data_IF_383076805601
#
_entry.id   IF_383076805601
#
_cell.length_a   1.000
_cell.length_b   1.000
_cell.length_c   1.000
_cell.angle_alpha   90.00
_cell.angle_beta   90.00
_cell.angle_gamma   90.00
#
_symmetry.space_group_name_H-M   'P 1'
#
loop_
_entity.id
_entity.type
_entity.pdbx_description
1 polymer ?
#
# COMPACT_ATOMS: atom_id res chain seq x y z
N UNK A 1 5.15 32.40 -5.27
CA UNK A 1 4.71 30.85 -4.88
C UNK A 1 6.05 30.20 -3.88
N UNK A 2 5.28 30.04 -2.51
CA UNK A 2 5.48 29.19 -1.48
C UNK A 2 5.71 28.15 -1.54
N UNK A 3 7.38 27.41 -1.77
CA UNK A 3 7.59 26.19 -2.01
C UNK A 3 7.61 25.44 -0.38
N UNK A 4 6.23 24.82 -0.71
CA UNK A 4 5.73 23.88 0.81
C UNK A 4 6.50 22.92 0.88
N UNK A 5 7.39 22.24 1.84
CA UNK A 5 7.78 21.47 1.80
C UNK A 5 7.14 19.72 2.32
N UNK A 6 6.35 19.23 1.21
CA UNK A 6 5.78 18.00 1.06
C UNK A 6 6.54 17.22 1.87
N UNK A 7 6.56 16.12 2.86
CA UNK A 7 7.16 14.96 3.28
C UNK A 7 6.16 13.67 2.80
N UNK A 8 6.27 12.91 3.16
CA UNK A 8 5.51 11.47 3.51
C UNK A 8 6.05 10.93 4.49
N UNK A 9 5.29 9.96 5.36
CA UNK A 9 5.59 9.44 6.52
C UNK A 9 4.61 8.28 6.90
N UNK A 10 5.22 7.26 6.50
CA UNK A 10 4.80 5.80 6.73
C UNK A 10 3.53 5.93 8.33
N UNK A 11 2.34 5.29 7.83
CA UNK A 11 1.37 5.55 9.18
C UNK A 11 0.76 4.09 9.87
N UNK A 12 0.99 3.39 8.98
CA UNK A 12 0.47 2.12 9.48
C UNK A 12 0.73 1.26 8.56
N UNK A 13 1.43 0.06 9.07
CA UNK A 13 2.04 -0.89 8.25
C UNK A 13 1.17 -2.87 8.47
N UNK A 14 1.53 -3.36 7.80
CA UNK A 14 1.33 -4.47 7.55
C UNK A 14 2.15 -5.31 6.92
N UNK A 15 2.28 -7.17 7.24
CA UNK A 15 2.55 -8.29 6.43
C UNK A 15 2.01 -9.16 6.38
N UNK A 16 2.16 -10.52 5.54
CA UNK A 16 1.32 -11.85 5.34
C UNK A 16 2.27 -13.00 4.85
N UNK A 17 1.65 -13.70 4.97
CA UNK A 17 2.36 -14.94 3.61
C UNK A 17 1.38 -15.65 3.22
N UNK A 18 0.22 -15.19 2.50
CA UNK A 18 -0.49 -16.04 1.94
C UNK A 18 -2.18 -14.77 1.42
N UNK A 19 -3.14 -15.06 1.15
CA UNK A 19 -4.48 -14.57 0.94
C UNK A 19 -4.40 -13.70 2.84
N UNK A 20 -5.04 -12.34 2.62
CA UNK A 20 -4.64 -10.99 3.49
C UNK A 20 -5.73 -10.14 3.37
N UNK A 21 -6.41 -9.44 4.14
CA UNK A 21 -7.17 -8.57 4.32
C UNK A 21 -6.92 -7.82 5.52
N UNK A 22 -7.28 -6.66 4.94
CA UNK A 22 -6.74 -5.22 5.82
C UNK A 22 -7.43 -3.87 5.79
N UNK A 23 -8.44 -3.87 6.93
CA UNK A 23 -8.83 -2.57 7.03
C UNK A 23 -7.89 -1.85 7.67
N UNK A 24 -7.65 -0.42 7.60
CA UNK A 24 -7.11 0.47 8.14
C UNK A 24 -7.97 1.54 9.38
N UNK A 25 -7.36 2.20 10.31
CA UNK A 25 -7.67 3.34 11.08
C UNK A 25 -8.53 3.91 10.50
N UNK A 26 -8.03 4.69 9.12
CA UNK A 26 -8.49 6.05 9.18
C UNK A 26 -8.44 5.80 7.67
N UNK A 27 -8.96 5.99 6.63
CA UNK A 27 -9.11 6.56 5.61
C UNK A 27 -7.80 7.22 4.72
N UNK A 28 -7.34 6.29 3.73
CA UNK A 28 -5.93 6.52 3.24
C UNK A 28 -5.60 6.63 1.33
N UNK A 29 -5.00 7.21 0.99
CA UNK A 29 -4.83 7.53 -0.22
C UNK A 29 -3.42 7.14 -0.69
N UNK A 30 -2.33 6.55 -0.23
CA UNK A 30 -0.84 6.30 -0.38
C UNK A 30 -1.05 4.82 -0.06
N UNK A 31 -0.55 3.92 -1.17
CA UNK A 31 -0.50 2.84 -0.70
C UNK A 31 0.92 2.17 -1.41
N UNK A 32 1.59 1.63 -0.15
CA UNK A 32 2.79 0.86 -0.34
C UNK A 32 2.97 -0.28 -0.50
N UNK A 33 3.25 -1.32 -1.51
CA UNK A 33 2.74 -2.93 -0.98
C UNK A 33 4.46 -3.46 -1.68
N UNK A 34 5.31 -4.07 -0.98
CA UNK A 34 6.69 -4.59 -1.52
C UNK A 34 6.27 -6.60 -1.72
N UNK A 35 6.44 -6.79 -2.51
CA UNK A 35 6.57 -8.65 -2.90
C UNK A 35 8.08 -8.69 -2.31
N UNK A 36 7.66 -9.44 -1.30
CA UNK A 36 8.96 -9.70 -0.87
C UNK A 36 9.52 -11.43 -1.29
N UNK A 37 8.53 -11.73 -1.72
CA UNK A 37 7.95 -13.45 -2.06
C UNK A 37 8.85 -14.04 -3.35
N UNK A 38 8.68 -15.18 -3.90
CA UNK A 38 8.99 -15.80 -4.93
C UNK A 38 8.18 -15.44 -6.28
N UNK A 39 6.97 -15.40 -5.95
CA UNK A 39 5.80 -15.98 -6.49
C UNK A 39 5.03 -14.39 -6.70
N UNK A 40 4.35 -13.89 -7.96
CA UNK A 40 3.72 -12.73 -8.21
C UNK A 40 2.62 -12.96 -7.39
N UNK A 41 1.85 -11.71 -6.56
CA UNK A 41 0.60 -10.87 -5.87
C UNK A 41 -0.08 -10.17 -6.79
N UNK A 42 -1.40 -10.22 -6.18
CA UNK A 42 -2.31 -9.52 -6.43
C UNK A 42 -2.76 -8.56 -5.35
N UNK A 43 -3.01 -7.39 -5.30
CA UNK A 43 -3.89 -6.37 -4.61
C UNK A 43 -5.22 -5.66 -4.92
N UNK A 44 -6.19 -6.02 -4.59
CA UNK A 44 -7.28 -5.00 -4.74
C UNK A 44 -7.36 -4.19 -4.15
N UNK A 45 -7.95 -2.98 -4.20
CA UNK A 45 -8.35 -1.70 -3.63
C UNK A 45 -9.06 -0.99 -4.29
N UNK A 46 -10.81 -0.70 -3.76
CA UNK A 46 -11.92 -0.12 -4.61
C UNK A 46 -12.27 -0.54 -5.34
N UNK A 47 -12.07 -2.02 -5.66
CA UNK A 47 -12.35 -2.60 -7.13
C UNK A 47 -10.91 -2.80 -8.38
N UNK A 48 -10.09 -1.66 -7.99
CA UNK A 48 -8.68 -2.10 -8.65
C UNK A 48 -7.93 -2.99 -8.55
N UNK A 49 -7.58 -3.91 -9.09
CA UNK A 49 -6.68 -5.22 -9.28
C UNK A 49 -5.41 -4.63 -9.76
N UNK A 50 -4.25 -4.90 -9.14
CA UNK A 50 -2.60 -4.26 -9.30
C UNK A 50 -2.01 -5.49 -9.25
N UNK A 51 -1.39 -6.34 -10.41
CA UNK A 51 -0.09 -6.88 -10.00
C UNK A 51 1.10 -6.69 -9.71
N UNK A 52 1.57 -7.75 -8.84
CA UNK A 52 3.07 -7.33 -8.39
C UNK A 52 3.96 -8.27 -8.61
N UNK A 53 4.63 -8.20 -9.26
CA UNK A 53 5.73 -9.44 -9.70
C UNK A 53 6.59 -9.69 -8.40
N UNK A 54 6.80 -10.70 -8.23
CA UNK A 54 8.41 -11.10 -7.63
C UNK A 54 9.39 -9.91 -7.36
N UNK A 55 9.89 -9.97 -6.21
CA UNK A 55 10.74 -8.74 -5.98
C UNK A 55 10.49 -6.89 -6.21
N UNK A 56 9.26 -6.92 -6.80
CA UNK A 56 8.75 -5.97 -7.18
C UNK A 56 7.55 -4.99 -5.79
N UNK A 57 7.90 -3.70 -5.99
CA UNK A 57 7.00 -2.57 -4.89
C UNK A 57 6.18 -1.52 -5.69
N UNK A 58 4.93 -2.11 -5.14
CA UNK A 58 3.77 -1.10 -5.38
C UNK A 58 4.26 0.24 -4.81
N UNK A 59 3.90 1.59 -4.70
CA UNK A 59 4.01 3.14 -4.60
C UNK A 59 3.28 3.63 -5.24
N UNK A 60 1.85 3.73 -4.83
CA UNK A 60 0.87 4.62 -5.75
C UNK A 60 -0.03 5.43 -4.97
N UNK A 61 -0.48 6.31 -5.59
CA UNK A 61 -1.21 7.70 -4.74
C UNK A 61 -3.00 6.99 -5.95
N UNK A 62 -3.31 6.75 -4.86
CA UNK A 62 -4.81 5.91 -5.40
C UNK A 62 -6.48 6.54 -4.73
N UNK A 63 -7.39 6.42 -5.76
CA UNK A 63 -8.90 6.86 -5.02
C UNK A 63 -8.84 6.39 -3.34
N UNK A 64 -9.52 7.60 -2.57
CA UNK A 64 -9.41 7.52 -1.08
C UNK A 64 -9.96 5.92 -0.66
N UNK A 65 -9.51 4.81 -0.07
CA UNK A 65 -9.84 3.48 0.48
C UNK A 65 -9.68 3.88 2.19
N UNK A 66 -10.51 2.34 2.75
CA UNK A 66 -10.68 1.76 3.53
C UNK A 66 -9.65 0.27 4.22
N UNK A 67 -9.62 -0.01 3.18
CA UNK A 67 -9.35 -1.49 3.18
C UNK A 67 -8.75 -1.88 1.54
N UNK A 68 -7.63 -3.46 2.01
CA UNK A 68 -7.06 -4.16 0.81
C UNK A 68 -7.41 -5.00 0.98
N UNK A 69 -7.33 -6.18 0.33
CA UNK A 69 -7.82 -7.66 -0.36
C UNK A 69 -6.29 -7.79 -0.80
N UNK A 70 -5.33 -8.98 -0.43
CA UNK A 70 -4.30 -9.13 -0.98
C UNK A 70 -4.54 -10.61 -1.10
N UNK A 71 -4.03 -11.36 -2.52
CA UNK A 71 -4.30 -12.50 -2.99
C UNK A 71 -2.52 -12.79 -2.67
N UNK A 72 -2.24 -14.01 -2.31
CA UNK A 72 -0.33 -14.42 -2.26
C UNK A 72 -0.41 -15.90 -1.67
N UNK A 73 0.78 -16.16 -2.49
CA UNK A 73 1.27 -17.33 -2.04
C UNK A 73 2.47 -17.31 -1.17
N UNK A 74 3.05 -16.09 -0.85
CA UNK A 74 4.31 -15.77 -0.47
C UNK A 74 3.76 -14.78 0.33
N UNK A 75 5.39 -14.08 0.63
CA UNK A 75 6.19 -13.35 1.93
C UNK A 75 5.69 -11.87 1.16
N UNK A 76 4.97 -11.12 1.91
CA UNK A 76 4.52 -9.60 1.20
C UNK A 76 5.23 -9.19 2.55
N UNK A 77 5.43 -7.01 2.88
CA UNK A 77 4.87 -6.46 3.32
C UNK A 77 4.63 -5.45 2.99
N UNK A 78 3.85 -3.86 3.91
CA UNK A 78 3.70 -3.01 3.05
C UNK A 78 2.90 -2.16 4.26
N UNK A 79 2.86 -0.68 3.72
CA UNK A 79 2.09 0.41 4.34
C UNK A 79 0.93 1.16 3.94
N UNK A 80 0.49 1.89 4.82
CA UNK A 80 0.58 3.45 4.14
C UNK A 80 0.59 4.64 4.48
N UNK A 81 0.86 6.03 3.55
CA UNK A 81 1.38 7.02 3.95
C UNK A 81 0.49 7.64 4.04
N UNK A 82 0.75 9.09 4.95
CA UNK A 82 -0.17 10.27 4.87
C UNK A 82 0.93 11.53 4.48
N UNK A 83 0.52 12.41 3.13
CA UNK A 83 1.12 13.63 3.28
C UNK A 83 0.84 14.62 3.97
N UNK A 84 2.04 15.21 4.85
CA UNK A 84 1.75 15.86 5.60
C UNK A 84 2.19 17.54 4.60
N UNK A 85 1.67 18.55 4.78
CA UNK A 85 1.98 19.69 4.28
C UNK A 85 2.09 20.30 5.75
N UNK A 86 3.46 21.00 5.33
CA UNK A 86 3.87 22.22 6.58
C UNK A 86 4.05 23.25 6.09
N UNK A 87 3.14 24.15 6.37
CA UNK A 87 3.19 25.65 6.12
C UNK A 87 4.23 26.94 7.00
#
# INVERSE_FOLDING_TARGET
MALYDKYFYAREGFSGSGNFEKTFKKRCEYLVLINTGVSDLTVEVNGHVFMIPSGYTLDELLEPFDSISVTATDTFCGYVRDEVIRQ
#
